data_IF_554244739212
#
_entry.id   IF_554244739212
#
_cell.length_a   1.000
_cell.length_b   1.000
_cell.length_c   1.000
_cell.angle_alpha   90.00
_cell.angle_beta   90.00
_cell.angle_gamma   90.00
#
_symmetry.space_group_name_H-M   'P 1'
#
loop_
_entity.id
_entity.type
_entity.pdbx_description
1 polymer ?
#
# COMPACT_ATOMS: atom_id res chain seq x y z
N UNK A 1 1.88 -4.95 -16.74
CA UNK A 1 1.95 -5.12 -15.20
C UNK A 1 0.95 -4.22 -14.20
N UNK A 2 0.20 -4.80 -13.50
CA UNK A 2 -0.98 -4.45 -12.34
C UNK A 2 -0.04 -4.07 -11.16
N UNK A 3 -0.15 -2.40 -10.88
CA UNK A 3 0.50 -2.36 -9.97
C UNK A 3 -0.93 -2.65 -8.47
N UNK A 4 -0.65 -2.66 -8.03
CA UNK A 4 -1.67 -3.22 -6.29
C UNK A 4 -1.38 -2.50 -4.98
N UNK A 5 -2.08 -1.33 -4.44
CA UNK A 5 -1.84 -1.14 -3.36
C UNK A 5 -3.05 -1.52 -2.33
N UNK A 6 -2.22 -1.86 -1.23
CA UNK A 6 -3.37 -2.15 0.04
C UNK A 6 -3.68 -1.50 0.90
N UNK A 7 -5.13 -1.35 1.32
CA UNK A 7 -5.30 -0.60 2.40
C UNK A 7 -6.01 -1.06 3.55
N UNK A 8 -5.25 -1.32 4.47
CA UNK A 8 -5.68 -1.91 5.66
C UNK A 8 -5.32 -1.20 7.60
N UNK A 9 -6.54 -1.66 8.32
CA UNK A 9 -6.59 -1.07 9.60
C UNK A 9 -5.61 -1.78 10.49
N UNK A 10 -5.38 -3.08 10.38
CA UNK A 10 -4.34 -4.11 10.73
C UNK A 10 -3.16 -3.39 10.55
N UNK A 11 -2.04 -3.46 11.76
CA UNK A 11 -0.92 -3.44 11.55
C UNK A 11 0.09 -3.76 11.13
N UNK A 12 0.76 -3.28 10.37
CA UNK A 12 1.81 -3.79 8.98
C UNK A 12 2.79 -5.05 9.76
N UNK A 13 2.67 -4.96 10.70
CA UNK A 13 3.25 -6.16 11.68
C UNK A 13 2.78 -7.54 11.65
N UNK A 14 1.74 -7.47 11.46
CA UNK A 14 0.74 -8.44 11.55
C UNK A 14 0.30 -9.11 10.02
N UNK A 15 -1.01 -9.56 9.58
CA UNK A 15 -1.40 -10.09 8.52
C UNK A 15 -1.13 -9.26 7.03
N UNK A 16 -1.24 -7.72 6.89
CA UNK A 16 -0.37 -6.98 6.40
C UNK A 16 0.82 -7.31 5.10
N UNK A 17 2.05 -7.81 6.47
CA UNK A 17 3.19 -8.06 5.83
C UNK A 17 2.92 -9.73 5.05
N UNK A 18 1.99 -10.31 5.36
CA UNK A 18 1.73 -11.52 4.02
C UNK A 18 1.25 -11.73 2.82
N UNK A 19 0.10 -10.49 3.15
CA UNK A 19 -0.71 -9.74 1.80
C UNK A 19 0.56 -9.15 1.36
N UNK A 20 1.58 -8.23 1.40
CA UNK A 20 2.92 -7.80 0.63
C UNK A 20 3.10 -8.47 -0.26
N UNK A 21 3.77 -9.50 1.26
CA UNK A 21 4.48 -10.20 0.26
C UNK A 21 3.80 -11.24 -1.30
N UNK A 22 2.71 -11.23 -1.66
CA UNK A 22 1.82 -11.95 -2.71
C UNK A 22 2.02 -11.13 -4.00
N UNK A 23 2.29 -9.67 -3.76
CA UNK A 23 3.23 -9.24 -5.29
C UNK A 23 2.34 -7.79 -4.79
N UNK A 24 2.51 -7.19 -3.94
CA UNK A 24 1.71 -5.63 -3.95
C UNK A 24 2.91 -4.89 -4.08
N UNK A 25 2.21 -3.74 -4.65
CA UNK A 25 3.38 -2.69 -4.87
C UNK A 25 3.60 -1.66 -3.73
N UNK A 26 2.38 -1.73 -3.12
CA UNK A 26 2.66 -0.95 -1.43
C UNK A 26 1.81 -1.14 -0.53
N UNK A 27 1.51 -0.15 0.21
CA UNK A 27 0.54 -0.38 1.62
C UNK A 27 0.54 0.63 2.59
N UNK A 28 -0.90 1.69 2.76
CA UNK A 28 -1.37 2.39 3.59
C UNK A 28 -1.97 1.76 4.77
N UNK A 29 -1.38 1.77 5.94
CA UNK A 29 -2.44 1.63 6.95
C UNK A 29 -3.63 2.46 7.17
N UNK A 30 -4.74 1.97 7.86
CA UNK A 30 -5.88 2.59 7.98
C UNK A 30 -5.88 3.23 9.53
N UNK A 31 -6.05 4.56 9.86
CA UNK A 31 -6.97 5.70 8.76
C UNK A 31 -5.41 6.43 8.51
N UNK A 32 -5.76 6.80 7.53
CA UNK A 32 -5.06 7.52 6.51
C UNK A 32 -5.63 9.12 6.17
N UNK A 33 -4.62 10.25 5.24
CA UNK A 33 -5.87 10.54 4.65
C UNK A 33 -5.15 11.36 3.13
N UNK A 34 -5.37 11.90 2.54
CA UNK A 34 -5.91 12.41 1.43
C UNK A 34 -4.67 12.91 0.72
N UNK A 35 -3.80 13.17 1.31
CA UNK A 35 -2.01 13.91 0.77
C UNK A 35 -1.52 12.46 0.72
N UNK A 36 -1.74 11.54 2.07
CA UNK A 36 -0.79 10.43 1.57
C UNK A 36 -1.34 9.15 0.77
N UNK A 37 -2.50 8.71 0.81
CA UNK A 37 -3.03 8.56 -0.34
C UNK A 37 -2.54 8.81 -2.04
N UNK A 38 -2.47 10.08 -2.26
CA UNK A 38 -2.15 10.74 -3.24
C UNK A 38 -0.80 10.29 -3.42
N UNK A 39 0.41 10.65 -2.20
CA UNK A 39 2.11 10.42 -2.57
C UNK A 39 1.75 8.67 -2.81
N UNK A 40 1.20 8.22 -2.05
CA UNK A 40 1.83 6.50 -2.34
C UNK A 40 1.24 6.36 -3.70
N UNK A 41 0.35 6.64 -4.37
CA UNK A 41 -0.24 6.24 -5.81
C UNK A 41 0.55 6.70 -6.74
N UNK A 42 1.40 7.81 -6.39
CA UNK A 42 2.65 8.64 -7.34
C UNK A 42 3.34 7.54 -7.22
N UNK A 43 3.85 7.49 -5.93
CA UNK A 43 5.12 6.06 -5.86
C UNK A 43 5.25 5.34 -6.51
N UNK A 44 3.64 4.33 -6.50
CA UNK A 44 3.58 3.04 -7.59
C UNK A 44 3.47 3.45 -8.98
N UNK A 45 3.21 4.75 -9.56
CA UNK A 45 3.40 4.57 -10.64
C UNK A 45 4.10 5.39 -11.14
N UNK A 46 4.87 5.84 -10.24
CA UNK A 46 6.23 6.38 -10.79
C UNK A 46 7.53 5.46 -11.16
N UNK A 47 7.55 3.80 -10.05
CA UNK A 47 8.05 3.03 -10.15
C UNK A 47 7.40 1.75 -11.58
N UNK A 48 8.46 1.77 -12.11
CA UNK A 48 8.88 0.93 -13.05
C UNK A 48 8.00 -0.20 -13.40
#
# INVERSE_FOLDING_TARGET
DIKVLLLSGYSINGQATEILKRGCSGFIQKPFGMKELSQSIREILDKE
#
